data_IF_029186292973
#
_entry.id   IF_029186292973
#
_cell.length_a   1.000
_cell.length_b   1.000
_cell.length_c   1.000
_cell.angle_alpha   90.00
_cell.angle_beta   90.00
_cell.angle_gamma   90.00
#
_symmetry.space_group_name_H-M   'P 1'
#
loop_
_entity.id
_entity.type
_entity.pdbx_description
1 polymer ?
#
# COMPACT_ATOMS: atom_id res chain seq x y z
N UNK A 1 5.65 5.45 -11.31
CA UNK A 1 4.14 5.66 -11.90
C UNK A 1 2.79 6.35 -11.09
N UNK A 2 2.26 7.61 -11.82
CA UNK A 2 1.16 7.89 -10.88
C UNK A 2 -0.03 7.06 -12.33
N UNK A 3 -0.97 6.13 -11.61
CA UNK A 3 -1.62 5.90 -12.50
C UNK A 3 -3.15 6.61 -12.49
N UNK A 4 -3.25 7.47 -13.56
CA UNK A 4 -4.35 8.46 -13.86
C UNK A 4 -5.17 8.34 -15.13
N UNK A 5 -6.74 7.89 -15.19
CA UNK A 5 -7.22 7.29 -16.32
C UNK A 5 -7.47 6.29 -16.28
N UNK A 6 -7.72 5.18 -17.67
CA UNK A 6 -8.44 4.47 -17.82
C UNK A 6 -6.89 2.73 -18.06
N UNK A 7 -6.96 2.18 -17.24
CA UNK A 7 -5.69 1.54 -15.85
C UNK A 7 -5.66 0.21 -17.44
N UNK A 8 -6.57 -0.03 -18.01
CA UNK A 8 -6.47 -1.06 -19.30
C UNK A 8 -5.41 -0.61 -20.01
N UNK A 9 -5.69 0.65 -20.31
CA UNK A 9 -4.73 1.37 -21.43
C UNK A 9 -3.65 1.46 -21.15
N UNK A 10 -3.06 1.42 -20.00
CA UNK A 10 -2.18 1.91 -19.17
C UNK A 10 -1.00 0.79 -19.18
N UNK A 11 -1.60 -0.15 -18.73
CA UNK A 11 -1.12 -1.48 -18.74
C UNK A 11 -0.88 -2.09 -20.91
N UNK A 12 -1.48 -1.68 -21.26
CA UNK A 12 -1.47 -2.22 -22.80
C UNK A 12 -0.22 -1.59 -23.25
N UNK A 13 -0.21 -0.17 -22.44
CA UNK A 13 1.17 0.63 -23.63
C UNK A 13 2.23 0.05 -22.30
N UNK A 14 2.71 -0.27 -20.95
CA UNK A 14 3.05 -0.74 -20.19
C UNK A 14 4.15 -1.86 -20.71
N UNK A 15 2.68 -3.10 -20.96
CA UNK A 15 3.12 -4.17 -21.30
C UNK A 15 4.25 -4.56 -22.94
N UNK A 16 4.19 -3.22 -23.72
CA UNK A 16 4.21 -3.31 -25.26
C UNK A 16 6.12 -2.74 -25.29
N UNK A 17 6.17 -2.16 -24.09
CA UNK A 17 7.61 -1.59 -24.20
C UNK A 17 8.89 -2.32 -23.49
N UNK A 18 8.54 -2.73 -22.70
CA UNK A 18 9.37 -3.68 -22.01
C UNK A 18 8.63 -4.73 -20.95
N UNK A 19 9.61 -5.96 -20.29
CA UNK A 19 8.42 -6.39 -19.11
C UNK A 19 9.32 -6.17 -17.70
N UNK A 20 8.75 -5.39 -16.49
CA UNK A 20 9.01 -5.63 -15.41
C UNK A 20 8.58 -6.97 -14.62
N UNK A 21 9.23 -7.35 -13.35
CA UNK A 21 8.71 -8.75 -13.19
C UNK A 21 8.43 -8.93 -11.72
N UNK A 22 8.68 -6.90 -10.81
CA UNK A 22 8.73 -7.06 -9.67
C UNK A 22 7.39 -5.19 -9.68
N UNK A 23 6.87 -5.36 -8.98
CA UNK A 23 5.89 -4.29 -8.76
C UNK A 23 5.67 -4.23 -7.53
N UNK A 24 4.92 -2.39 -7.21
CA UNK A 24 4.83 -2.02 -5.89
C UNK A 24 3.14 -1.43 -5.76
N UNK A 25 2.47 -1.39 -5.58
CA UNK A 25 0.99 -0.82 -5.64
C UNK A 25 0.66 -0.12 -4.14
N UNK A 26 0.91 1.31 -4.27
CA UNK A 26 0.65 1.90 -3.20
C UNK A 26 -0.61 2.54 -3.32
N UNK A 27 -0.81 2.14 -2.20
CA UNK A 27 -2.82 2.96 -2.01
C UNK A 27 -3.42 2.58 -2.55
N UNK A 28 -3.35 0.99 -3.61
CA UNK A 28 -4.50 0.47 -4.06
C UNK A 28 -5.21 -0.38 -3.30
N UNK A 29 -6.88 0.08 -4.14
CA UNK A 29 -7.99 -1.19 -3.36
C UNK A 29 -8.17 -2.57 -4.21
N UNK A 30 -7.01 -3.29 -4.64
CA UNK A 30 -6.93 -4.09 -5.14
C UNK A 30 -7.71 -4.33 -6.66
N UNK A 31 -8.49 -3.08 -7.44
CA UNK A 31 -8.77 -3.29 -8.63
C UNK A 31 -7.54 -3.59 -9.94
N UNK A 32 -6.54 -2.25 -9.64
CA UNK A 32 -4.73 -2.56 -10.41
C UNK A 32 -4.43 -3.65 -10.40
N UNK A 33 -4.86 -4.12 -8.99
CA UNK A 33 -3.66 -5.70 -8.60
C UNK A 33 -4.30 -6.70 -9.32
N UNK A 34 -5.51 -6.83 -9.13
CA UNK A 34 -6.18 -7.91 -10.52
C UNK A 34 -6.04 -7.68 -11.65
N UNK A 35 -6.09 -6.48 -12.10
CA UNK A 35 -5.71 -6.06 -13.89
C UNK A 35 -3.98 -6.71 -13.59
N UNK A 36 -3.34 -6.33 -12.94
CA UNK A 36 -1.99 -6.70 -13.18
C UNK A 36 -1.87 -7.86 -13.44
N UNK A 37 -2.20 -8.47 -12.26
CA UNK A 37 -2.12 -10.25 -12.56
C UNK A 37 -2.48 -10.89 -13.62
N UNK A 38 -4.11 -10.06 -13.84
CA UNK A 38 -4.54 -10.91 -15.24
C UNK A 38 -3.86 -10.85 -16.28
N UNK A 39 -3.23 -8.95 -16.68
CA UNK A 39 -2.05 -9.34 -17.82
C UNK A 39 -0.69 -10.19 -17.66
N UNK A 40 -0.18 -10.61 -16.20
CA UNK A 40 1.09 -11.36 -16.24
C UNK A 40 0.88 -13.25 -16.15
N UNK A 41 -0.66 -13.02 -16.21
CA UNK A 41 -0.76 -14.21 -16.27
C UNK A 41 -1.31 -15.06 -17.94
N UNK A 42 -1.43 -13.59 -18.23
CA UNK A 42 -1.76 -13.91 -20.20
C UNK A 42 -0.54 -14.39 -21.11
N UNK A 43 -0.94 -15.73 -21.77
CA UNK A 43 0.33 -15.82 -22.24
C UNK A 43 1.02 -14.72 -23.37
N UNK A 44 0.15 -14.12 -23.96
CA UNK A 44 0.64 -12.84 -24.92
C UNK A 44 1.08 -11.46 -24.10
N UNK A 45 0.54 -11.50 -22.78
CA UNK A 45 1.10 -10.46 -21.79
C UNK A 45 -0.28 -9.07 -22.25
N UNK A 46 -1.21 -9.53 -23.37
CA UNK A 46 -2.27 -8.40 -23.71
C UNK A 46 -3.70 -8.41 -22.96
N UNK A 47 -3.62 -9.50 -22.06
CA UNK A 47 -5.09 -9.56 -21.50
C UNK A 47 -6.19 -9.93 -22.74
N UNK A 48 -5.81 -11.34 -23.36
CA UNK A 48 -6.63 -12.11 -24.90
C UNK A 48 -8.10 -12.00 -24.34
N UNK A 49 -8.00 -12.43 -23.03
CA UNK A 49 -10.15 -12.95 -23.01
C UNK A 49 -9.68 -14.13 -23.42
N UNK A 50 -9.58 -14.90 -24.22
CA UNK A 50 -9.23 -16.20 -25.48
C UNK A 50 -8.55 -17.43 -24.69
N UNK A 51 -6.96 -16.82 -23.91
CA UNK A 51 -6.80 -18.21 -23.15
C UNK A 51 -7.18 -18.77 -21.52
N UNK A 52 -6.68 -19.75 -21.38
CA UNK A 52 -7.74 -20.02 -19.96
C UNK A 52 -6.96 -19.40 -19.47
N UNK A 53 -5.98 -18.67 -18.43
CA UNK A 53 -5.06 -17.82 -17.84
C UNK A 53 -6.25 -16.33 -17.58
N UNK A 54 -6.56 -16.40 -19.03
CA UNK A 54 -7.20 -14.81 -18.78
C UNK A 54 -9.36 -15.21 -18.83
N UNK A 55 -9.61 -16.27 -18.76
CA UNK A 55 -10.69 -16.75 -18.70
C UNK A 55 -11.15 -16.99 -16.71
N UNK A 56 -10.23 -18.00 -16.36
CA UNK A 56 -10.27 -18.37 -15.35
C UNK A 56 -10.15 -17.19 -13.98
N UNK A 57 -10.74 -17.08 -13.17
CA UNK A 57 -11.13 -16.62 -12.36
C UNK A 57 -10.02 -16.46 -10.77
N UNK A 58 -9.26 -17.87 -11.32
CA UNK A 58 -8.37 -18.50 -10.22
C UNK A 58 -6.96 -18.43 -10.82
N UNK A 59 -5.89 -17.40 -10.55
CA UNK A 59 -4.50 -18.49 -11.15
C UNK A 59 -3.96 -19.24 -10.59
N UNK A 60 -3.68 -20.45 -11.37
CA UNK A 60 -3.29 -21.19 -10.50
C UNK A 60 -1.50 -21.35 -10.43
N UNK A 61 -1.15 -20.60 -10.91
CA UNK A 61 0.88 -20.09 -10.79
C UNK A 61 0.63 -18.73 -9.69
N UNK A 62 -0.49 -18.49 -9.05
CA UNK A 62 -0.52 -17.67 -8.26
C UNK A 62 -0.54 -18.16 -6.50
N UNK A 63 0.50 -17.44 -5.94
CA UNK A 63 0.91 -17.60 -4.78
C UNK A 63 0.56 -16.33 -3.65
N UNK A 64 -0.68 -16.54 -2.75
CA UNK A 64 -1.02 -15.43 -2.27
C UNK A 64 -0.59 -14.91 -0.42
N UNK A 65 0.31 -14.23 -0.18
CA UNK A 65 0.63 -14.14 0.82
C UNK A 65 -0.20 -12.66 1.35
N UNK A 66 -1.19 -13.08 2.46
CA UNK A 66 -2.12 -12.08 3.01
C UNK A 66 -1.77 -12.05 4.72
N UNK A 67 -1.66 -10.76 4.94
CA UNK A 67 -1.52 -10.50 6.42
C UNK A 67 -0.87 -9.17 6.89
N UNK A 68 -1.02 -8.84 8.21
CA UNK A 68 -0.69 -7.87 8.69
C UNK A 68 0.87 -6.81 8.36
N UNK A 69 1.70 -8.29 8.56
CA UNK A 69 3.39 -7.82 8.72
C UNK A 69 3.80 -9.61 8.31
N UNK A 70 4.65 -9.40 6.77
CA UNK A 70 5.25 -10.05 6.02
C UNK A 70 6.92 -10.32 7.05
N UNK A 71 6.80 -11.41 7.72
CA UNK A 71 8.28 -11.56 8.59
C UNK A 71 9.25 -12.10 7.51
N UNK A 72 10.44 -12.81 7.83
CA UNK A 72 11.52 -13.42 7.03
C UNK A 72 11.42 -14.46 6.74
N UNK A 73 10.00 -15.52 7.61
CA UNK A 73 9.91 -16.84 7.37
C UNK A 73 9.21 -16.81 6.13
N UNK A 74 8.21 -16.14 5.77
CA UNK A 74 7.32 -15.84 4.53
C UNK A 74 8.12 -15.51 3.22
N UNK A 75 9.23 -14.46 3.95
CA UNK A 75 10.05 -14.44 2.50
C UNK A 75 11.39 -15.10 2.17
N UNK A 76 11.76 -16.21 3.26
CA UNK A 76 12.37 -17.35 2.74
C UNK A 76 11.26 -18.69 2.12
N UNK A 77 9.92 -18.55 2.45
CA UNK A 77 9.60 -19.31 1.60
C UNK A 77 9.01 -18.79 -0.12
N UNK A 78 8.95 -17.19 0.19
CA UNK A 78 8.67 -16.96 -1.53
C UNK A 78 9.54 -17.15 -2.60
N UNK A 79 10.72 -17.17 -1.32
CA UNK A 79 12.55 -17.56 -1.77
C UNK A 79 12.08 -18.57 -2.63
N UNK A 80 11.99 -19.69 -1.84
CA UNK A 80 12.01 -20.86 -2.06
C UNK A 80 11.29 -21.20 -2.94
N UNK A 81 10.30 -20.90 -3.45
CA UNK A 81 8.96 -20.99 -4.20
C UNK A 81 9.37 -20.54 -5.38
N UNK A 82 10.01 -18.97 -5.65
CA UNK A 82 10.44 -18.66 -6.86
C UNK A 82 11.64 -19.05 -7.87
N UNK A 83 12.43 -20.05 -6.52
CA UNK A 83 13.44 -20.73 -7.38
C UNK A 83 13.25 -22.24 -7.99
N UNK A 84 11.79 -22.48 -7.61
CA UNK A 84 11.16 -23.75 -8.16
C UNK A 84 10.55 -23.60 -9.71
N UNK A 85 10.95 -24.66 -10.52
CA UNK A 85 10.40 -24.26 -11.89
C UNK A 85 8.66 -24.54 -11.60
N UNK A 86 8.36 -23.31 -12.27
CA UNK A 86 6.76 -23.27 -13.41
C UNK A 86 6.01 -24.55 -13.31
N UNK A 87 4.97 -24.79 -12.91
CA UNK A 87 4.11 -26.44 -13.66
C UNK A 87 3.41 -25.18 -14.23
N UNK A 88 2.80 -24.56 -14.21
CA UNK A 88 1.55 -24.00 -15.37
C UNK A 88 1.66 -22.73 -15.62
N UNK A 89 2.38 -22.00 -16.36
CA UNK A 89 2.65 -20.61 -17.00
C UNK A 89 3.44 -19.88 -16.12
N UNK A 90 3.12 -18.86 -15.75
CA UNK A 90 3.63 -17.68 -14.98
C UNK A 90 3.37 -18.17 -13.81
N UNK A 91 4.51 -17.75 -12.73
CA UNK A 91 4.81 -17.89 -11.36
C UNK A 91 4.43 -16.33 -10.81
N UNK A 92 3.57 -16.01 -9.98
CA UNK A 92 2.91 -14.73 -9.49
C UNK A 92 3.00 -14.78 -7.99
N UNK A 93 3.57 -13.97 -7.15
CA UNK A 93 3.55 -13.84 -5.79
C UNK A 93 3.03 -12.91 -5.65
N UNK A 94 1.72 -12.82 -4.68
CA UNK A 94 0.97 -11.63 -4.54
C UNK A 94 1.52 -11.50 -2.86
N UNK A 95 1.79 -10.10 -2.54
CA UNK A 95 2.08 -10.04 -1.08
C UNK A 95 1.55 -8.59 -1.11
N UNK A 96 0.09 -8.81 -0.04
CA UNK A 96 -0.61 -8.06 0.52
C UNK A 96 -0.36 -7.89 2.48
N UNK A 97 0.64 -6.48 2.55
CA UNK A 97 0.99 -6.39 3.88
C UNK A 97 0.88 -5.04 4.19
N UNK A 98 1.00 -4.61 5.55
CA UNK A 98 0.94 -3.82 6.37
C UNK A 98 2.20 -3.18 5.78
N UNK A 99 3.18 -4.14 6.35
CA UNK A 99 4.47 -4.09 6.67
C UNK A 99 5.21 -5.19 6.34
N UNK A 100 6.60 -4.89 5.39
CA UNK A 100 7.37 -6.01 5.36
C UNK A 100 8.62 -5.98 6.36
N UNK A 101 8.64 -6.45 6.67
CA UNK A 101 10.46 -6.92 8.14
C UNK A 101 11.36 -6.45 7.78
N UNK A 102 12.61 -5.99 7.51
CA UNK A 102 13.58 -5.37 7.45
C UNK A 102 14.20 -6.23 6.87
N UNK A 103 14.75 -7.65 7.50
CA UNK A 103 15.38 -8.68 7.29
C UNK A 103 14.24 -9.98 6.34
N UNK A 104 12.59 -9.53 5.96
CA UNK A 104 11.88 -10.01 5.08
C UNK A 104 12.79 -9.34 4.11
N UNK A 105 12.51 -8.08 3.62
CA UNK A 105 13.08 -6.96 2.31
C UNK A 105 14.45 -7.66 2.22
N UNK A 106 15.21 -7.56 2.67
CA UNK A 106 16.43 -8.61 2.24
C UNK A 106 16.63 -9.40 2.07
N UNK A 107 15.47 -10.26 2.46
CA UNK A 107 15.73 -11.67 2.03
C UNK A 107 15.06 -11.73 0.36
N UNK A 108 13.93 -11.36 0.40
CA UNK A 108 12.94 -10.52 -0.87
C UNK A 108 14.00 -10.02 -2.09
N UNK A 109 14.94 -9.15 -1.58
CA UNK A 109 15.70 -8.14 -2.58
C UNK A 109 16.80 -9.22 -3.09
N UNK A 110 17.44 -10.22 -2.67
CA UNK A 110 18.30 -11.03 -3.08
C UNK A 110 17.43 -12.03 -4.51
N UNK A 111 15.98 -12.58 -3.86
CA UNK A 111 15.05 -12.83 -5.35
C UNK A 111 14.65 -12.08 -5.83
N UNK A 112 14.70 -10.85 -6.05
CA UNK A 112 14.04 -10.00 -6.96
C UNK A 112 14.90 -9.64 -8.21
N UNK A 113 16.43 -9.54 -7.83
CA UNK A 113 17.62 -8.76 -8.24
C UNK A 113 18.02 -10.11 -10.03
N UNK A 114 17.41 -11.04 -9.40
CA UNK A 114 17.89 -12.49 -10.65
C UNK A 114 16.69 -13.35 -10.59
N UNK A 115 15.35 -12.70 -11.19
CA UNK A 115 14.43 -13.94 -10.60
C UNK A 115 14.49 -14.81 -12.10
N UNK A 116 14.02 -16.00 -11.12
CA UNK A 116 13.60 -16.80 -12.35
C UNK A 116 12.62 -16.64 -13.68
N UNK A 117 12.96 -17.08 -14.90
CA UNK A 117 12.15 -16.42 -16.07
C UNK A 117 10.51 -16.74 -15.45
N UNK A 118 9.80 -15.99 -16.39
CA UNK A 118 8.24 -16.07 -16.09
C UNK A 118 8.17 -15.84 -14.83
N UNK A 119 8.55 -15.54 -13.78
CA UNK A 119 8.66 -15.08 -12.24
C UNK A 119 8.29 -14.00 -12.22
N UNK A 120 6.91 -13.60 -11.34
CA UNK A 120 6.73 -12.08 -11.24
C UNK A 120 6.17 -11.74 -9.72
N UNK A 121 6.61 -10.56 -8.86
CA UNK A 121 6.48 -9.94 -7.78
C UNK A 121 5.50 -8.69 -7.56
N UNK A 122 4.06 -9.20 -7.02
CA UNK A 122 3.26 -8.12 -6.91
C UNK A 122 2.99 -7.68 -5.55
N UNK A 123 3.52 -6.93 -5.41
CA UNK A 123 3.60 -6.08 -3.55
C UNK A 123 2.70 -5.12 -3.36
N UNK A 124 1.66 -5.43 -2.72
CA UNK A 124 0.72 -4.10 -2.40
C UNK A 124 0.65 -3.81 -0.86
N UNK A 125 1.10 -2.23 -0.44
CA UNK A 125 1.26 -1.60 0.85
C UNK A 125 0.65 -0.13 0.65
N UNK A 126 0.14 0.22 1.97
CA UNK A 126 -0.83 1.32 2.67
C UNK A 126 0.07 2.74 2.34
N UNK A 127 1.85 2.09 2.51
CA UNK A 127 2.81 3.07 2.22
C UNK A 127 3.92 2.71 1.47
N UNK A 128 4.86 3.49 0.75
CA UNK A 128 6.32 2.96 0.63
C UNK A 128 7.49 3.57 1.67
N UNK A 129 6.55 4.30 2.38
CA UNK A 129 7.61 4.53 3.53
C UNK A 129 8.43 3.89 4.79
N UNK A 130 8.15 2.42 4.35
CA UNK A 130 8.59 1.57 5.33
C UNK A 130 9.53 0.61 4.95
N UNK A 131 9.92 0.87 3.06
CA UNK A 131 10.26 -0.06 2.26
C UNK A 131 11.89 0.98 2.36
N UNK A 132 13.02 -0.06 1.76
CA UNK A 132 14.31 0.26 1.76
C UNK A 132 14.37 0.47 0.39
N UNK A 133 15.34 1.63 0.39
CA UNK A 133 15.58 2.25 -0.94
C UNK A 133 16.89 1.24 -1.83
N UNK A 134 17.08 0.01 -1.36
CA UNK A 134 17.43 -0.78 -2.25
C UNK A 134 16.51 -1.64 -2.71
N UNK A 135 15.44 -1.99 -2.25
CA UNK A 135 14.14 -3.00 -2.51
C UNK A 135 13.36 -2.26 -3.62
N UNK A 136 13.08 -0.90 -2.80
CA UNK A 136 12.23 0.29 -3.78
C UNK A 136 13.40 0.50 -5.07
N UNK A 137 14.11 0.38 -5.57
CA UNK A 137 15.35 0.85 -6.44
C UNK A 137 14.97 -0.13 -7.60
N UNK A 138 14.36 -1.85 -7.23
CA UNK A 138 14.48 -2.59 -8.15
C UNK A 138 12.60 -2.89 -8.38
N UNK A 139 11.99 -2.26 -7.94
CA UNK A 139 10.55 -1.99 -8.05
C UNK A 139 9.56 -1.25 -9.00
N UNK A 140 9.16 -1.86 -9.59
CA UNK A 140 8.20 -0.66 -10.27
C UNK A 140 6.93 -0.25 -9.87
N UNK A 141 6.80 1.11 -9.45
CA UNK A 141 6.28 1.64 -8.37
C UNK A 141 5.02 2.12 -9.49
N UNK A 142 3.95 1.91 -8.77
CA UNK A 142 2.40 2.15 -9.49
C UNK A 142 1.79 2.59 -7.73
N UNK A 143 1.37 4.06 -8.37
CA UNK A 143 0.78 4.52 -6.99
C UNK A 143 -0.54 5.23 -7.54
N UNK A 144 -1.55 5.16 -7.11
CA UNK A 144 -3.15 5.84 -7.57
C UNK A 144 -2.88 7.52 -7.42
N UNK A 145 -3.22 7.82 -8.88
CA UNK A 145 -3.29 9.71 -8.37
C UNK A 145 -4.19 10.04 -7.08
N UNK A 146 -3.90 11.00 -6.57
CA UNK A 146 -4.47 11.53 -5.17
C UNK A 146 -5.71 11.90 -5.58
N UNK A 147 -5.95 12.24 -6.98
CA UNK A 147 -7.31 13.23 -7.74
C UNK A 147 -8.72 12.49 -7.35
N UNK A 148 -8.72 11.08 -7.32
CA UNK A 148 -10.02 10.54 -6.97
C UNK A 148 -10.41 10.88 -5.21
N UNK A 149 -9.69 10.85 -4.40
CA UNK A 149 -9.51 11.03 -3.22
C UNK A 149 -9.56 12.79 -2.22
N UNK A 150 -9.17 13.79 -3.94
CA UNK A 150 -9.70 15.52 -3.73
C UNK A 150 -11.33 15.21 -3.98
N UNK A 151 -11.80 14.11 -3.84
CA UNK A 151 -13.35 15.05 -4.39
C UNK A 151 -14.74 14.52 -2.96
N UNK A 152 -13.78 13.87 -1.78
CA UNK A 152 -14.37 13.30 -0.87
C UNK A 152 -13.41 14.28 0.45
N UNK A 153 -12.24 14.18 0.10
CA UNK A 153 -11.58 14.54 1.20
C UNK A 153 -11.88 16.41 1.43
N UNK A 154 -12.04 16.79 -0.03
CA UNK A 154 -12.53 18.54 -0.22
C UNK A 154 -13.95 19.11 0.99
N UNK A 155 -14.67 17.73 1.29
CA UNK A 155 -15.65 17.97 2.37
C UNK A 155 -15.60 17.36 4.07
N UNK A 156 -14.25 16.34 3.75
CA UNK A 156 -13.94 16.57 5.49
C UNK A 156 -13.44 17.66 6.39
N UNK A 157 -14.74 18.35 7.03
CA UNK A 157 -14.81 18.67 8.35
C UNK A 157 -14.06 17.75 8.97
N UNK A 158 -13.24 18.48 10.33
CA UNK A 158 -12.60 17.33 10.93
C UNK A 158 -13.34 17.32 12.42
N UNK A 159 -14.75 16.84 12.27
CA UNK A 159 -16.00 16.64 13.53
C UNK A 159 -15.30 14.99 14.19
N UNK A 160 -14.24 15.93 15.23
CA UNK A 160 -13.47 14.79 16.00
C UNK A 160 -14.78 13.80 16.95
N UNK A 161 -16.03 14.37 17.10
CA UNK A 161 -17.08 13.54 18.10
C UNK A 161 -17.58 12.80 17.27
N UNK A 162 -17.17 12.53 15.77
CA UNK A 162 -17.78 11.03 15.30
C UNK A 162 -16.14 10.34 15.44
N UNK A 163 -15.39 10.80 15.48
CA UNK A 163 -13.99 9.90 15.21
C UNK A 163 -14.39 8.91 16.17
N UNK A 164 -14.37 9.11 17.70
CA UNK A 164 -14.22 8.26 18.39
C UNK A 164 -15.40 7.02 18.33
N UNK A 165 -16.91 7.47 17.90
CA UNK A 165 -17.81 6.32 17.24
C UNK A 165 -17.04 5.28 15.97
N UNK A 166 -16.61 6.02 15.10
CA UNK A 166 -16.01 5.33 13.99
C UNK A 166 -14.97 4.41 14.14
N UNK A 167 -13.91 4.51 14.69
CA UNK A 167 -12.98 3.51 15.26
C UNK A 167 -13.28 2.44 16.45
N UNK A 168 -13.80 1.67 16.12
CA UNK A 168 -13.99 0.33 16.70
C UNK A 168 -12.42 -0.81 16.48
N UNK A 169 -12.29 -0.68 15.61
CA UNK A 169 -10.95 -1.45 14.97
C UNK A 169 -9.54 -0.86 14.30
N UNK A 170 -8.21 -1.64 14.62
CA UNK A 170 -7.15 -0.89 14.33
C UNK A 170 -7.21 -0.43 12.89
N UNK A 171 -8.22 -1.44 11.60
CA UNK A 171 -7.70 -1.19 10.89
C UNK A 171 -8.59 0.54 10.46
N UNK A 172 -9.94 0.61 10.74
CA UNK A 172 -10.72 2.04 10.88
C UNK A 172 -10.06 3.24 11.83
N UNK A 173 -8.59 2.99 12.36
CA UNK A 173 -7.99 4.01 13.30
C UNK A 173 -7.11 4.01 11.93
N UNK A 174 -6.52 3.26 11.90
CA UNK A 174 -5.21 3.59 10.53
C UNK A 174 -6.14 4.52 9.93
N UNK A 175 -7.25 4.26 8.99
CA UNK A 175 -7.76 5.31 8.29
C UNK A 175 -7.92 6.31 8.99
N UNK A 176 -8.31 6.31 10.22
CA UNK A 176 -8.55 7.72 10.61
C UNK A 176 -7.26 8.54 10.79
N UNK A 177 -6.00 7.48 10.96
CA UNK A 177 -5.14 8.81 11.06
C UNK A 177 -4.34 9.17 10.13
N UNK A 178 -4.89 8.35 8.88
CA UNK A 178 -4.43 8.57 6.92
C UNK A 178 -5.38 9.98 7.05
N UNK A 179 -6.51 10.08 7.39
CA UNK A 179 -7.62 10.97 7.36
C UNK A 179 -7.09 12.40 8.07
N UNK A 180 -6.46 12.58 9.07
CA UNK A 180 -5.73 13.30 9.80
C UNK A 180 -4.17 14.01 9.38
N UNK A 181 -3.77 13.11 8.60
CA UNK A 181 -2.43 13.42 7.95
C UNK A 181 -2.65 14.13 7.01
N UNK A 182 -3.62 13.84 5.70
CA UNK A 182 -4.31 14.23 4.98
C UNK A 182 -4.81 15.57 4.85
N UNK A 183 -5.22 16.25 6.16
CA UNK A 183 -5.74 17.39 6.42
C UNK A 183 -4.75 18.23 6.99
N UNK A 184 -3.57 17.77 7.44
CA UNK A 184 -2.52 18.48 8.30
C UNK A 184 -1.64 19.20 6.83
N UNK A 185 -1.23 18.29 6.01
CA UNK A 185 -0.60 18.39 4.98
C UNK A 185 -0.81 20.54 4.29
N UNK A 186 -2.17 20.56 3.97
CA UNK A 186 -2.45 21.74 3.62
C UNK A 186 -1.97 22.92 4.64
N UNK A 187 -2.18 22.52 5.53
CA UNK A 187 -2.34 23.47 6.84
C UNK A 187 -0.72 23.84 7.33
N UNK A 188 0.41 22.77 6.94
CA UNK A 188 1.68 23.06 7.34
C UNK A 188 2.08 24.51 6.44
N UNK A 189 1.51 24.29 4.78
CA UNK A 189 1.76 24.97 3.89
C UNK A 189 0.94 26.48 4.26
N UNK A 190 0.13 26.75 5.17
CA UNK A 190 -0.84 28.01 4.82
C UNK A 190 -0.80 28.64 6.34
N UNK A 191 0.47 27.55 7.11
CA UNK A 191 0.55 28.44 8.48
C UNK A 191 1.12 30.18 8.73
N UNK A 192 -0.18 30.80 9.34
CA UNK A 192 0.69 32.25 9.94
C UNK A 192 1.71 31.95 11.15
N UNK A 193 1.79 32.50 11.68
CA UNK A 193 3.09 32.54 13.07
C UNK A 193 2.32 32.79 14.61
N UNK A 194 1.46 33.03 14.61
CA UNK A 194 0.21 32.87 15.62
C UNK A 194 -0.08 31.60 15.43
N UNK A 195 -0.53 31.06 13.93
CA UNK A 195 -1.32 29.73 14.42
C UNK A 195 -0.71 28.23 14.65
N UNK A 196 0.66 28.64 13.97
CA UNK A 196 1.87 27.75 14.50
C UNK A 196 1.84 27.44 15.55
N UNK A 197 2.07 27.91 16.77
CA UNK A 197 2.25 27.44 17.78
C UNK A 197 1.14 26.47 18.30
N UNK A 198 -0.16 26.64 18.01
CA UNK A 198 -1.50 26.01 17.99
C UNK A 198 -1.06 24.61 17.20
N UNK A 199 -0.95 24.66 16.33
CA UNK A 199 -0.59 23.19 15.32
C UNK A 199 0.56 22.63 15.44
N UNK A 200 1.39 23.12 16.70
CA UNK A 200 2.80 22.31 16.82
C UNK A 200 1.77 21.25 18.04
N UNK A 201 1.45 22.17 19.02
CA UNK A 201 0.87 21.35 19.91
C UNK A 201 0.34 20.51 19.59
N UNK A 202 -0.62 20.37 18.89
CA UNK A 202 -1.65 19.31 18.45
C UNK A 202 -1.04 18.10 17.47
N UNK A 203 0.18 18.37 16.95
CA UNK A 203 1.19 18.00 15.26
C UNK A 203 2.32 16.85 16.56
N UNK A 204 2.62 17.39 17.64
CA UNK A 204 3.33 16.64 19.06
C UNK A 204 2.69 15.63 19.20
N UNK A 205 1.10 15.85 19.89
CA UNK A 205 0.18 15.18 20.06
C UNK A 205 -0.46 14.26 19.22
N UNK A 206 -0.44 14.31 18.04
CA UNK A 206 -0.88 13.22 17.22
C UNK A 206 0.34 12.48 16.88
N UNK A 207 1.71 12.88 16.62
CA UNK A 207 2.93 12.15 16.91
C UNK A 207 3.16 10.84 17.73
N UNK A 208 2.69 11.67 19.13
CA UNK A 208 3.10 10.86 19.98
C UNK A 208 2.21 9.77 20.26
N UNK A 209 0.72 10.34 19.99
CA UNK A 209 -0.32 9.43 20.14
C UNK A 209 0.01 8.01 18.65
N UNK A 210 0.33 9.00 17.52
CA UNK A 210 0.37 7.53 16.47
C UNK A 210 1.57 6.59 16.76
N UNK A 211 2.58 7.30 17.66
CA UNK A 211 3.43 6.00 18.22
C UNK A 211 3.05 5.09 19.33
N UNK A 212 2.22 5.37 20.19
CA UNK A 212 1.80 4.63 21.23
C UNK A 212 0.74 3.75 20.71
N UNK A 213 0.14 4.36 19.61
CA UNK A 213 -0.85 2.94 18.10
C UNK A 213 -0.22 1.75 17.76
N UNK A 214 1.09 2.54 17.53
CA UNK A 214 2.17 1.37 16.52
C UNK A 214 2.79 0.94 18.03
N UNK A 215 3.23 1.07 19.24
CA UNK A 215 3.70 0.48 20.24
C UNK A 215 2.62 -0.67 20.82
N UNK A 216 1.09 -0.59 20.13
CA UNK A 216 0.42 -1.35 20.80
C UNK A 216 -0.22 -1.41 22.66
N UNK A 217 0.11 -0.11 22.66
CA UNK A 217 -0.01 0.21 24.48
C UNK A 217 -1.22 0.76 24.98
N UNK A 218 -2.67 0.86 23.92
CA UNK A 218 -3.23 1.54 24.48
C UNK A 218 -4.61 1.44 23.21
N UNK A 219 -6.05 1.01 23.57
CA UNK A 219 -6.72 0.83 22.53
C UNK A 219 -6.71 1.98 21.57
N UNK A 220 -7.06 1.87 20.05
CA UNK A 220 -7.18 3.16 19.52
C UNK A 220 -8.24 4.25 19.74
N UNK A 221 -9.50 3.60 20.10
CA UNK A 221 -10.10 4.35 20.56
C UNK A 221 -9.58 5.26 21.97
N UNK A 222 -9.48 4.87 23.08
CA UNK A 222 -8.36 6.00 23.92
C UNK A 222 -7.60 6.94 23.36
N UNK A 223 -7.14 6.44 22.42
CA UNK A 223 -5.76 7.49 21.85
C UNK A 223 -6.75 8.67 20.93
N UNK A 224 -7.72 7.98 20.09
CA UNK A 224 -8.56 8.76 19.49
C UNK A 224 -9.11 9.82 20.22
N UNK A 225 -10.06 9.44 21.26
CA UNK A 225 -10.52 10.43 21.96
C UNK A 225 -9.25 11.63 22.81
N UNK A 226 -8.09 11.23 23.01
CA UNK A 226 -6.98 11.86 23.58
C UNK A 226 -6.86 12.95 22.22
N UNK A 227 -6.67 12.71 20.85
CA UNK A 227 -6.53 13.09 19.93
C UNK A 227 -7.80 14.51 19.81
N UNK A 228 -8.72 13.85 20.20
CA UNK A 228 -10.01 14.84 20.35
C UNK A 228 -10.22 16.14 21.20
N UNK A 229 -9.51 15.83 22.55
CA UNK A 229 -9.37 16.87 23.36
C UNK A 229 -8.58 17.70 22.82
N UNK A 230 -7.44 17.43 22.08
CA UNK A 230 -6.11 18.49 21.43
C UNK A 230 -7.02 19.29 20.60
N UNK A 231 -7.60 18.86 19.81
CA UNK A 231 -8.51 19.82 18.99
C UNK A 231 -8.81 21.36 19.18
N UNK A 232 -8.95 21.18 20.74
CA UNK A 232 -9.36 22.72 21.31
C UNK A 232 -8.21 23.61 21.60
N UNK A 233 -6.86 22.63 21.02
CA UNK A 233 -5.93 23.76 21.30
C UNK A 233 -6.42 24.84 19.96
N UNK A 234 -7.18 24.64 18.75
CA UNK A 234 -7.02 24.83 17.55
C UNK A 234 -8.31 25.39 17.13
N UNK A 235 -9.10 26.54 18.13
CA UNK A 235 -9.98 26.92 18.06
C UNK A 235 -9.93 28.26 18.09
#
# INVERSE_FOLDING_TARGET
MIIDGDINQFFRNFFRDGGAQAFLLVGDGGETENLLMRYLACYDKSFCKKCEACQSESFLGARVYEGESLKIEDAREIQFAANQTALYGSKIFRIKSGYLAPDAQTTLLKTIEEPHPETYFVISLASDASLSLPLLSRLTVFKKSKQDEKAEISKFKLNLEDIGALAQNRDEAEEVFRKIEAWMEPKIRTLNTDSAMLFLGFAEDYFEIKKRFFERTYSPKMLLEHLALSKHYIE
#
